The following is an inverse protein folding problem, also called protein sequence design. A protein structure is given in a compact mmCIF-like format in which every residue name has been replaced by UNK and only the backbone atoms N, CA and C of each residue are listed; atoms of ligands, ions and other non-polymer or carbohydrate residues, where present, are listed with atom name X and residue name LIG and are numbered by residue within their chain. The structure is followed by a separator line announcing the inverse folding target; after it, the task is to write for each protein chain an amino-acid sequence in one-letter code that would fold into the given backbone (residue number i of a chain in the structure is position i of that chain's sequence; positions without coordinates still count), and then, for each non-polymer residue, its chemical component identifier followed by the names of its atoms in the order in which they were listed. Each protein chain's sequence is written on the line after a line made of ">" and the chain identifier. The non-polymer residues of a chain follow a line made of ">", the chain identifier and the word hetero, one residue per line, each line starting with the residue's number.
data_IF_061023835875
#
_entry.id   IF_061023835875
#
_cell.length_a   1.000
_cell.length_b   1.000
_cell.length_c   1.000
_cell.angle_alpha   90.00
_cell.angle_beta   90.00
_cell.angle_gamma   90.00
#
_symmetry.space_group_name_H-M   'P 1'
#
loop_
_entity.id
_entity.type
_entity.pdbx_description
1 polymer ?
#
# COMPACT_ATOMS: atom_id res chain seq x y z
N UNK A 1 -6.25 13.18 -29.50
CA UNK A 1 -6.32 11.76 -30.04
C UNK A 1 -5.41 10.60 -29.25
N UNK A 2 -6.00 9.84 -28.67
CA UNK A 2 -5.07 8.43 -28.07
C UNK A 2 -4.32 7.86 -29.60
N UNK A 3 -3.45 7.91 -29.03
CA UNK A 3 -2.39 6.69 -30.54
C UNK A 3 -3.25 4.89 -30.30
N UNK A 4 -4.02 4.47 -30.79
CA UNK A 4 -3.95 3.24 -31.13
C UNK A 4 -3.31 2.47 -30.45
N UNK A 5 -2.06 2.66 -30.80
CA UNK A 5 -0.49 1.98 -30.16
C UNK A 5 -0.49 1.94 -28.36
N UNK A 6 -0.93 3.14 -28.22
CA UNK A 6 -0.73 3.37 -26.32
C UNK A 6 -2.25 2.77 -25.95
N UNK A 7 -3.30 2.40 -26.38
CA UNK A 7 -4.15 2.11 -25.69
C UNK A 7 -3.96 0.65 -26.04
N UNK A 8 -3.30 -0.04 -26.85
CA UNK A 8 -3.07 -1.70 -27.07
C UNK A 8 -2.10 -2.21 -26.01
N UNK A 9 -0.73 -0.88 -25.52
CA UNK A 9 0.21 -1.07 -24.62
C UNK A 9 -0.82 -1.01 -23.34
N UNK A 10 -1.62 -0.62 -23.08
CA UNK A 10 -2.18 0.07 -21.74
C UNK A 10 -3.19 -1.58 -21.36
N UNK A 11 -3.82 -1.77 -22.55
CA UNK A 11 -4.67 -3.15 -22.21
C UNK A 11 -3.55 -4.38 -21.98
N UNK A 12 -2.66 -4.17 -23.08
CA UNK A 12 -1.84 -5.47 -22.46
C UNK A 12 -1.12 -5.40 -20.69
N UNK A 13 -0.88 -4.79 -20.36
CA UNK A 13 -0.65 -4.35 -19.20
C UNK A 13 -1.78 -4.82 -17.94
N UNK A 14 -2.70 -4.39 -18.33
CA UNK A 14 -3.74 -4.60 -17.25
C UNK A 14 -4.20 -6.13 -17.89
N UNK A 15 -4.18 -6.83 -18.83
CA UNK A 15 -4.10 -8.04 -19.04
C UNK A 15 -3.10 -8.93 -17.76
N UNK A 16 -1.86 -8.64 -18.13
CA UNK A 16 -0.73 -8.92 -17.44
C UNK A 16 -1.03 -9.15 -15.92
N UNK A 17 -1.66 -7.92 -15.41
CA UNK A 17 -2.13 -7.66 -14.42
C UNK A 17 -2.85 -8.53 -13.98
N UNK A 18 -4.11 -8.73 -14.38
CA UNK A 18 -5.47 -9.32 -13.99
C UNK A 18 -5.05 -11.08 -14.10
N UNK A 19 -4.24 -11.68 -15.57
CA UNK A 19 -3.50 -12.65 -14.87
C UNK A 19 -3.14 -13.05 -14.03
N UNK A 20 -2.11 -11.79 -13.58
CA UNK A 20 -0.83 -12.40 -12.40
C UNK A 20 -1.87 -12.37 -11.26
N UNK A 21 -3.05 -11.64 -11.14
CA UNK A 21 -3.72 -11.36 -9.89
C UNK A 21 -5.27 -12.58 -10.08
N UNK A 22 -5.48 -13.22 -10.77
CA UNK A 22 -6.39 -14.62 -10.68
C UNK A 22 -5.58 -15.50 -10.56
N UNK A 23 -4.36 -15.86 -11.34
CA UNK A 23 -3.36 -16.82 -10.83
C UNK A 23 -2.91 -16.97 -9.27
N UNK A 24 -2.70 -15.64 -8.72
CA UNK A 24 -3.06 -15.46 -7.01
C UNK A 24 -4.21 -15.83 -6.26
N UNK A 25 -5.08 -15.31 -6.76
CA UNK A 25 -6.84 -15.59 -6.09
C UNK A 25 -7.44 -16.86 -6.27
N UNK A 26 -6.82 -17.53 -7.37
CA UNK A 26 -7.93 -19.01 -7.30
C UNK A 26 -7.32 -20.06 -7.52
N UNK A 27 -7.66 -20.92 -6.55
CA UNK A 27 -6.67 -22.71 -7.20
C UNK A 27 -6.99 -22.84 -8.18
N UNK A 28 -8.59 -22.89 -8.82
CA UNK A 28 -8.75 -23.36 -10.35
C UNK A 28 -7.90 -22.81 -11.54
N UNK A 29 -6.82 -23.43 -11.78
CA UNK A 29 -5.98 -22.59 -12.95
C UNK A 29 -6.90 -22.51 -14.63
N UNK A 30 -7.73 -23.86 -14.59
CA UNK A 30 -8.77 -23.87 -15.53
C UNK A 30 -8.94 -22.52 -15.85
N UNK A 31 -9.57 -21.53 -15.05
CA UNK A 31 -10.04 -20.43 -15.18
C UNK A 31 -9.18 -19.33 -15.74
N UNK A 32 -7.99 -19.67 -16.01
CA UNK A 32 -6.96 -18.59 -16.39
C UNK A 32 -7.33 -18.73 -18.13
N UNK A 33 -7.67 -19.91 -18.44
CA UNK A 33 -7.91 -19.94 -20.12
C UNK A 33 -9.14 -20.50 -20.54
N UNK A 34 -10.23 -20.00 -19.70
CA UNK A 34 -11.82 -19.53 -20.04
C UNK A 34 -11.90 -18.51 -21.61
N UNK A 35 -13.04 -18.34 -22.57
CA UNK A 35 -12.48 -17.57 -23.67
C UNK A 35 -12.72 -16.12 -23.33
N UNK A 36 -13.26 -15.58 -22.27
CA UNK A 36 -13.46 -14.50 -21.37
C UNK A 36 -12.58 -14.12 -20.55
N UNK A 37 -11.16 -14.76 -20.65
CA UNK A 37 -10.21 -14.52 -19.44
C UNK A 37 -9.20 -13.51 -20.36
N UNK A 38 -8.87 -13.10 -18.78
CA UNK A 38 -7.45 -12.05 -19.57
C UNK A 38 -6.86 -12.26 -20.50
N UNK A 39 -6.10 -14.14 -20.77
CA UNK A 39 -5.28 -14.18 -21.08
C UNK A 39 -5.38 -14.10 -22.58
N UNK A 40 -6.40 -14.89 -23.05
CA UNK A 40 -7.63 -14.97 -24.14
C UNK A 40 -7.33 -13.49 -24.58
N UNK A 41 -7.75 -12.43 -24.03
CA UNK A 41 -7.51 -11.05 -24.29
C UNK A 41 -6.53 -10.62 -24.70
N UNK A 42 -5.44 -10.97 -24.07
CA UNK A 42 -3.86 -10.67 -23.80
C UNK A 42 -3.36 -11.43 -25.59
N UNK A 43 -3.80 -12.62 -25.75
CA UNK A 43 -3.72 -13.55 -26.86
C UNK A 43 -3.63 -12.78 -28.29
N UNK A 44 -5.13 -12.04 -28.50
CA UNK A 44 -5.23 -10.98 -29.40
C UNK A 44 -4.94 -9.99 -29.37
N UNK A 45 -3.80 -9.20 -28.43
CA UNK A 45 -2.88 -8.12 -28.67
C UNK A 45 -1.19 -8.32 -29.04
N UNK A 46 -0.94 -9.60 -29.09
CA UNK A 46 0.35 -9.76 -29.17
C UNK A 46 0.92 -9.18 -30.57
N UNK A 47 0.22 -9.43 -31.67
CA UNK A 47 0.89 -9.18 -33.00
C UNK A 47 0.70 -7.67 -32.94
N UNK A 48 0.70 -6.51 -31.96
CA UNK A 48 0.51 -5.20 -31.48
C UNK A 48 0.69 -4.27 -30.63
N UNK A 49 1.60 -5.26 -29.69
CA UNK A 49 2.38 -4.68 -28.90
C UNK A 49 4.03 -5.04 -29.14
N UNK A 50 4.96 -4.12 -27.93
CA UNK A 50 6.59 -4.47 -28.24
C UNK A 50 7.00 -5.54 -27.66
N UNK A 51 7.29 -6.41 -28.49
CA UNK A 51 8.64 -7.79 -28.07
C UNK A 51 8.32 -7.64 -26.47
N UNK A 52 8.98 -6.78 -25.96
CA UNK A 52 8.88 -6.81 -24.00
C UNK A 52 7.47 -7.28 -23.50
N UNK A 53 6.54 -6.45 -23.78
CA UNK A 53 5.05 -7.09 -23.61
C UNK A 53 4.95 -8.42 -24.06
N UNK A 54 5.13 -8.74 -25.62
CA UNK A 54 5.00 -9.91 -25.83
C UNK A 54 5.24 -10.92 -25.01
N UNK A 55 6.43 -11.25 -24.78
CA UNK A 55 7.54 -11.89 -23.86
C UNK A 55 6.91 -11.98 -22.79
N UNK A 56 6.86 -10.73 -21.70
CA UNK A 56 5.94 -10.70 -19.97
C UNK A 56 4.71 -11.71 -20.39
N UNK A 57 3.99 -11.35 -21.27
CA UNK A 57 2.88 -12.15 -21.79
C UNK A 57 3.03 -13.78 -21.86
N UNK A 58 4.22 -14.09 -22.81
CA UNK A 58 4.28 -15.46 -22.81
C UNK A 58 4.83 -16.39 -22.14
N UNK A 59 5.95 -15.89 -20.78
CA UNK A 59 6.09 -16.03 -19.48
C UNK A 59 5.05 -16.74 -18.54
N UNK A 60 4.19 -15.09 -18.80
CA UNK A 60 2.86 -15.12 -17.71
C UNK A 60 1.68 -16.43 -18.33
N UNK A 61 1.94 -16.45 -19.79
CA UNK A 61 0.84 -18.03 -20.10
C UNK A 61 1.99 -19.59 -19.87
N UNK A 62 3.00 -19.48 -19.87
CA UNK A 62 3.95 -20.79 -19.71
C UNK A 62 4.01 -20.75 -17.95
N UNK A 63 3.68 -20.07 -16.97
CA UNK A 63 3.84 -19.72 -15.32
C UNK A 63 2.27 -20.50 -15.64
N UNK A 64 1.12 -20.19 -16.15
CA UNK A 64 0.10 -20.84 -16.36
C UNK A 64 0.00 -22.31 -16.03
N UNK A 65 0.35 -22.63 -18.01
CA UNK A 65 0.38 -23.87 -18.09
C UNK A 65 0.97 -25.16 -17.56
N UNK A 66 2.05 -24.51 -16.68
CA UNK A 66 3.01 -25.41 -15.53
C UNK A 66 2.56 -25.55 -14.54
N UNK A 67 1.50 -24.54 -14.17
CA UNK A 67 0.67 -25.00 -12.98
C UNK A 67 -0.61 -26.07 -12.97
N UNK A 68 -0.88 -25.83 -14.30
CA UNK A 68 -1.93 -26.96 -14.53
C UNK A 68 -1.34 -28.33 -14.62
N UNK A 69 0.07 -29.13 -14.79
CA UNK A 69 0.61 -29.97 -14.75
C UNK A 69 0.94 -30.72 -13.21
N UNK A 70 1.07 -29.86 -12.57
CA UNK A 70 1.68 -30.01 -11.37
C UNK A 70 0.07 -30.07 -10.31
N UNK A 71 -1.53 -29.57 -10.95
CA UNK A 71 -2.53 -29.71 -10.45
C UNK A 71 -2.85 -31.59 -10.39
N UNK A 72 -2.33 -31.95 -11.85
CA UNK A 72 -2.79 -33.20 -12.36
C UNK A 72 -1.87 -34.30 -11.71
N UNK A 73 -0.92 -34.00 -11.51
CA UNK A 73 -0.01 -34.95 -10.69
C UNK A 73 0.00 -34.95 -9.19
N UNK A 74 -1.11 -34.31 -8.80
CA UNK A 74 -1.19 -33.97 -7.22
C UNK A 74 -2.39 -35.29 -6.60
N UNK A 75 -2.86 -36.13 -7.17
CA UNK A 75 -3.80 -37.17 -7.06
C UNK A 75 -3.03 -38.23 -7.37
N UNK A 76 -2.40 -38.71 -6.24
CA UNK A 76 -2.09 -40.01 -5.03
C UNK A 76 -1.85 -39.77 -4.10
N UNK A 77 -2.38 -41.21 -3.13
CA UNK A 77 -2.40 -40.92 -1.52
C UNK A 77 -1.67 -41.93 -1.47
N UNK A 78 -0.75 -41.64 -0.39
CA UNK A 78 -0.02 -43.04 0.58
C UNK A 78 -0.22 -42.13 1.99
N UNK A 79 -0.23 -42.77 3.14
CA UNK A 79 -0.48 -42.47 4.28
C UNK A 79 0.10 -43.00 5.12
N UNK A 80 0.76 -42.72 6.22
CA UNK A 80 1.35 -43.12 7.18
C UNK A 80 1.96 -42.48 8.70
N UNK A 81 1.85 -42.71 9.50
CA UNK A 81 2.06 -42.11 10.98
C UNK A 81 3.03 -42.27 11.64
N UNK A 82 3.37 -41.24 12.60
CA UNK A 82 4.59 -41.47 13.89
C UNK A 82 5.27 -40.50 13.69
N UNK A 83 6.28 -40.58 14.96
CA UNK A 83 6.01 -40.19 16.10
C UNK A 83 6.82 -39.02 17.10
N UNK A 84 6.18 -38.82 18.47
CA UNK A 84 6.88 -37.94 19.17
C UNK A 84 8.46 -38.34 20.08
N UNK A 85 8.92 -37.23 19.98
CA UNK A 85 9.55 -37.36 21.52
C UNK A 85 9.65 -35.71 21.71
N UNK A 86 10.13 -35.80 22.62
CA UNK A 86 9.95 -34.90 24.05
C UNK A 86 11.30 -34.58 25.27
N UNK A 87 11.18 -32.74 25.39
CA UNK A 87 12.09 -32.48 26.40
C UNK A 87 13.72 -32.79 26.42
N UNK A 88 14.58 -32.07 27.66
CA UNK A 88 14.45 -30.96 28.65
C UNK A 88 16.06 -30.16 28.49
N UNK A 89 15.97 -29.19 29.11
CA UNK A 89 15.92 -28.37 30.20
C UNK A 89 16.68 -26.99 30.52
N UNK A 90 16.16 -26.10 30.76
CA UNK A 90 16.29 -25.19 32.02
C UNK A 90 17.85 -24.39 32.44
N UNK A 91 17.80 -23.34 32.56
CA UNK A 91 18.65 -22.73 33.68
C UNK A 91 17.97 -21.04 33.60
N UNK A 92 17.34 -20.44 34.40
CA UNK A 92 17.43 -18.98 34.50
C UNK A 92 17.94 -18.36 35.94
N UNK A 93 17.76 -16.69 35.99
CA UNK A 93 18.17 -15.68 37.28
C UNK A 93 17.27 -14.94 36.85
N UNK A 94 16.52 -14.08 37.55
CA UNK A 94 16.39 -12.79 37.58
C UNK A 94 16.66 -11.72 38.24
N UNK A 95 16.25 -10.41 38.22
CA UNK A 95 15.88 -9.21 38.77
C UNK A 95 16.81 -8.18 38.61
N UNK A 96 16.83 -6.85 38.47
CA UNK A 96 15.41 -6.42 39.09
C UNK A 96 14.99 -5.05 38.05
N UNK A 97 13.53 -5.02 37.72
CA UNK A 97 13.37 -3.36 37.04
C UNK A 97 13.93 -2.15 37.53
N UNK A 98 13.45 -0.97 36.68
CA UNK A 98 13.54 0.08 37.19
C UNK A 98 12.61 0.62 36.13
N UNK A 99 11.06 0.80 36.87
CA UNK A 99 10.19 1.56 36.70
C UNK A 99 10.21 2.81 37.34
N UNK A 100 9.68 3.88 36.68
CA UNK A 100 9.14 5.13 37.25
C UNK A 100 8.37 5.91 36.02
N UNK A 101 7.62 6.53 36.44
CA UNK A 101 6.00 6.56 36.30
C UNK A 101 5.46 7.59 35.57
N UNK A 102 4.71 7.45 34.03
CA UNK A 102 4.00 8.41 34.02
C UNK A 102 2.69 8.18 33.03
N UNK A 103 1.67 7.79 34.14
CA UNK A 103 0.98 6.75 33.74
C UNK A 103 -0.69 7.99 33.62
N UNK A 104 -1.10 7.85 32.25
CA UNK A 104 -2.21 8.61 31.94
C UNK A 104 -2.78 6.97 31.16
N UNK A 105 -3.86 6.62 31.59
CA UNK A 105 -4.80 5.14 30.76
C UNK A 105 -5.27 6.01 29.73
N UNK A 106 -5.06 6.51 28.65
CA UNK A 106 -5.63 7.39 27.72
C UNK A 106 -7.11 6.38 26.67
N UNK A 107 -8.24 7.17 26.87
CA UNK A 107 -9.60 6.44 26.55
C UNK A 107 -9.53 6.02 25.21
N UNK A 108 -9.79 5.22 24.74
CA UNK A 108 -10.13 5.44 22.78
C UNK A 108 -11.46 6.40 22.83
N UNK A 109 -11.32 7.90 22.44
CA UNK A 109 -12.04 8.75 22.16
C UNK A 109 -13.09 8.78 21.25
N UNK A 110 -12.81 7.30 20.70
CA UNK A 110 -13.81 6.96 19.53
C UNK A 110 -14.94 5.99 19.70
N UNK A 111 -15.59 6.68 20.91
CA UNK A 111 -17.08 6.47 21.16
C UNK A 111 -17.93 7.71 19.92
N UNK A 112 -17.85 7.12 19.35
CA UNK A 112 -19.06 7.03 18.25
C UNK A 112 -20.60 6.68 19.22
N UNK A 113 -21.09 7.64 18.63
CA UNK A 113 -23.18 6.70 19.49
C UNK A 113 -22.98 5.58 18.80
N UNK A 114 -23.08 4.70 19.37
CA UNK A 114 -23.22 3.05 19.06
C UNK A 114 -25.00 2.54 18.17
N UNK A 115 -25.90 3.75 18.60
CA UNK A 115 -26.68 4.03 18.01
C UNK A 115 -26.82 5.27 16.68
N UNK A 116 -25.80 5.08 15.65
CA UNK A 116 -25.93 6.04 14.24
C UNK A 116 -24.95 4.90 12.94
N UNK A 117 -25.18 6.21 12.13
CA UNK A 117 -24.26 5.25 11.11
C UNK A 117 -22.92 5.79 10.86
N UNK A 118 -22.30 6.34 12.20
CA UNK A 118 -21.10 6.19 12.09
C UNK A 118 -20.59 5.40 13.17
N UNK A 119 -21.44 4.34 13.96
CA UNK A 119 -21.30 3.46 14.93
C UNK A 119 -20.27 1.97 14.35
N UNK A 120 -20.36 2.52 13.10
CA UNK A 120 -19.42 1.12 12.23
C UNK A 120 -18.49 2.18 11.90
N UNK A 121 -17.41 0.92 11.56
CA UNK A 121 -15.82 1.61 11.15
C UNK A 121 -15.70 1.39 9.59
N UNK A 122 -15.68 1.99 8.91
CA UNK A 122 -15.31 2.21 7.18
C UNK A 122 -14.03 2.09 6.95
N UNK A 123 -13.60 1.22 6.64
CA UNK A 123 -12.27 1.07 6.14
C UNK A 123 -12.06 1.16 4.09
N UNK A 124 -10.51 2.01 3.86
CA UNK A 124 -10.56 2.09 2.93
C UNK A 124 -9.31 1.16 2.54
N UNK A 125 -8.73 0.26 1.66
CA UNK A 125 -7.59 -0.21 1.43
C UNK A 125 -7.36 -0.37 0.30
N UNK A 126 -6.05 -0.50 -0.30
CA UNK A 126 -5.31 0.55 -1.53
C UNK A 126 -4.18 -1.19 -2.10
N UNK A 127 -4.28 -1.77 -2.64
CA UNK A 127 -3.38 -2.44 -3.41
C UNK A 127 -2.44 -2.27 -3.60
N UNK A 128 -0.76 -2.95 -3.93
CA UNK A 128 0.34 -2.56 -4.51
C UNK A 128 0.18 -2.53 -6.18
N UNK A 129 0.93 -1.92 -6.79
CA UNK A 129 0.81 -1.81 -8.29
C UNK A 129 1.98 -0.94 -9.07
N UNK A 130 2.61 -0.33 -8.21
CA UNK A 130 3.58 1.09 -8.68
C UNK A 130 2.68 1.89 -9.49
N UNK A 131 3.08 2.61 -10.86
CA UNK A 131 2.15 3.80 -11.77
C UNK A 131 0.68 2.92 -11.63
N UNK A 132 0.51 1.75 -11.70
CA UNK A 132 -1.13 1.32 -11.88
C UNK A 132 -2.28 1.90 -10.83
N UNK A 133 -1.46 2.07 -9.21
CA UNK A 133 -2.14 2.45 -8.39
C UNK A 133 -3.01 3.74 -8.25
N UNK A 134 -2.87 4.33 -9.42
CA UNK A 134 -3.68 5.46 -10.19
C UNK A 134 -5.32 5.33 -10.48
N UNK A 135 -5.17 3.91 -10.80
CA UNK A 135 -6.46 3.37 -11.56
C UNK A 135 -7.45 3.30 -10.11
N UNK A 136 -6.96 3.04 -8.89
CA UNK A 136 -7.34 3.29 -7.57
C UNK A 136 -7.69 4.51 -7.07
N UNK A 137 -6.96 5.37 -7.45
CA UNK A 137 -7.18 6.63 -6.82
C UNK A 137 -8.28 7.24 -7.76
N UNK A 138 -8.56 6.92 -9.45
CA UNK A 138 -9.33 7.20 -10.17
C UNK A 138 -10.69 6.64 -9.55
N UNK A 139 -11.17 5.73 -8.83
CA UNK A 139 -11.87 4.80 -8.39
C UNK A 139 -12.74 5.80 -7.24
N UNK A 140 -11.81 5.96 -6.86
CA UNK A 140 -11.90 6.97 -5.71
C UNK A 140 -12.05 7.67 -5.71
N UNK A 141 -11.71 8.89 -6.65
CA UNK A 141 -12.45 10.56 -7.12
C UNK A 141 -13.42 9.84 -7.44
N UNK A 142 -14.31 8.75 -8.06
CA UNK A 142 -15.55 8.86 -8.78
C UNK A 142 -16.33 8.59 -7.78
N UNK A 143 -16.16 7.81 -6.51
CA UNK A 143 -16.43 7.80 -5.40
C UNK A 143 -16.85 8.57 -4.53
N UNK A 144 -15.74 9.42 -4.59
CA UNK A 144 -16.00 11.11 -3.53
C UNK A 144 -16.61 11.81 -4.83
N UNK A 145 -16.80 12.20 -5.81
CA UNK A 145 -17.57 12.90 -6.58
C UNK A 145 -19.24 12.78 -6.06
N UNK A 146 -19.23 11.22 -6.52
CA UNK A 146 -20.88 10.50 -5.46
C UNK A 146 -21.22 11.29 -4.40
N UNK A 147 -20.01 11.03 -3.18
CA UNK A 147 -19.88 11.22 -1.87
C UNK A 147 -20.74 13.20 -1.72
N UNK A 148 -19.51 13.80 -2.68
CA UNK A 148 -19.98 15.15 -2.91
C UNK A 148 -21.61 15.22 -3.24
N UNK A 149 -21.46 14.93 -4.15
CA UNK A 149 -23.48 15.13 -5.00
C UNK A 149 -24.49 14.59 -3.61
N UNK A 150 -24.32 13.92 -2.74
CA UNK A 150 -24.93 13.62 -1.88
C UNK A 150 -24.84 14.43 -0.55
N UNK A 151 -23.74 14.79 0.01
CA UNK A 151 -23.52 16.24 0.83
C UNK A 151 -24.27 17.35 0.45
N UNK A 152 -24.09 17.60 -1.21
CA UNK A 152 -24.92 18.66 -1.75
C UNK A 152 -26.61 18.63 -1.48
N UNK A 153 -27.24 17.70 -1.64
CA UNK A 153 -28.46 17.19 -1.92
C UNK A 153 -28.85 16.88 -0.36
N UNK A 154 -28.14 16.99 0.45
CA UNK A 154 -28.77 16.69 1.80
C UNK A 154 -29.87 17.48 2.52
N UNK A 155 -30.53 17.19 3.39
CA UNK A 155 -31.38 18.34 3.42
C UNK A 155 -30.87 18.56 4.81
N UNK A 156 -29.87 18.48 5.62
CA UNK A 156 -29.14 19.61 6.51
C UNK A 156 -27.66 20.21 5.99
N UNK A 157 -27.39 20.03 4.72
CA UNK A 157 -26.46 20.06 4.38
C UNK A 157 -24.92 19.51 4.18
N UNK A 158 -24.02 19.79 3.54
CA UNK A 158 -22.93 18.97 3.96
C UNK A 158 -22.17 19.25 5.25
N UNK A 159 -21.92 18.72 5.66
CA UNK A 159 -21.35 17.89 7.49
C UNK A 159 -19.82 19.07 7.31
N UNK A 160 -20.56 19.50 8.99
CA UNK A 160 -19.31 20.45 9.41
C UNK A 160 -17.54 20.44 9.11
N UNK A 161 -17.49 18.77 9.29
CA UNK A 161 -16.15 18.03 9.31
C UNK A 161 -15.76 17.90 7.58
N UNK A 162 -16.62 17.71 7.31
CA UNK A 162 -16.74 17.19 5.63
C UNK A 162 -15.59 18.40 5.19
N UNK A 163 -16.15 19.65 5.14
CA UNK A 163 -15.61 20.84 4.33
C UNK A 163 -14.16 21.23 5.50
N UNK A 164 -13.21 21.12 4.49
CA UNK A 164 -11.85 21.70 5.19
C UNK A 164 -11.92 22.37 6.31
N UNK A 165 -10.91 22.41 7.20
CA UNK A 165 -11.16 23.28 7.99
C UNK A 165 -10.09 24.38 7.77
N UNK A 166 -10.14 25.61 7.65
CA UNK A 166 -9.98 26.55 7.02
C UNK A 166 -10.45 26.95 5.63
N UNK A 167 -10.89 27.53 5.06
CA UNK A 167 -10.63 29.01 4.64
C UNK A 167 -12.32 29.14 4.47
N UNK A 168 -12.38 30.80 4.46
CA UNK A 168 -13.62 31.75 4.04
C UNK A 168 -14.15 31.82 2.73
N UNK A 169 -15.58 32.44 2.52
CA UNK A 169 -16.32 32.63 1.92
C UNK A 169 -16.03 33.12 1.02
N UNK A 170 -15.51 32.38 -0.28
CA UNK A 170 -15.29 33.09 -1.71
C UNK A 170 -14.53 32.14 -2.58
N UNK A 171 -14.99 31.17 -3.42
CA UNK A 171 -15.97 31.68 -4.59
C UNK A 171 -17.37 30.88 -5.06
N UNK A 172 -17.93 31.51 -5.54
CA UNK A 172 -18.97 30.54 -6.52
C UNK A 172 -18.34 29.79 -7.97
N UNK A 173 -18.92 29.46 -8.18
CA UNK A 173 -18.71 28.60 -9.41
C UNK A 173 -17.15 27.89 -9.04
N UNK A 174 -16.99 27.01 -8.47
CA UNK A 174 -15.57 26.05 -8.07
C UNK A 174 -16.35 24.85 -9.42
N UNK A 175 -14.98 24.73 -10.43
CA UNK A 175 -14.66 23.56 -11.15
C UNK A 175 -15.67 22.49 -10.61
N UNK A 176 -16.54 22.05 -11.67
CA UNK A 176 -17.57 20.95 -11.52
C UNK A 176 -16.50 19.38 -11.54
N UNK A 177 -15.35 19.26 -11.99
CA UNK A 177 -14.50 18.26 -11.76
C UNK A 177 -13.39 18.24 -11.16
N UNK A 178 -13.78 18.65 -9.62
CA UNK A 178 -12.68 18.97 -8.35
C UNK A 178 -13.55 18.35 -6.92
N UNK A 179 -12.89 17.83 -6.76
CA UNK A 179 -13.63 16.87 -5.51
C UNK A 179 -12.53 17.62 -3.81
N UNK A 180 -11.48 18.82 -3.87
CA UNK A 180 -10.82 19.33 -3.20
C UNK A 180 -11.23 19.22 -1.67
N UNK A 181 -12.95 19.88 -1.59
CA UNK A 181 -13.27 20.58 -0.30
C UNK A 181 -13.78 19.19 0.26
N UNK A 182 -14.12 17.79 0.07
CA UNK A 182 -14.74 16.46 0.49
C UNK A 182 -13.23 15.31 0.91
N UNK A 183 -12.55 15.99 1.73
CA UNK A 183 -11.35 14.58 2.11
C UNK A 183 -11.93 13.40 2.23
N UNK A 184 -11.20 12.28 1.79
CA UNK A 184 -11.56 10.70 1.86
C UNK A 184 -11.01 10.42 3.47
N UNK A 185 -10.32 11.39 4.50
CA UNK A 185 -10.51 11.52 5.86
C UNK A 185 -11.49 11.68 6.55
N UNK A 186 -12.75 12.53 5.96
CA UNK A 186 -13.77 12.03 6.67
C UNK A 186 -14.72 11.41 7.11
N UNK A 187 -14.40 9.95 5.80
CA UNK A 187 -15.58 9.02 5.92
C UNK A 187 -15.01 8.27 5.71
N UNK A 188 -13.60 8.01 6.40
CA UNK A 188 -12.89 6.53 6.60
C UNK A 188 -12.33 6.44 7.19
N UNK A 189 -12.36 5.51 9.19
CA UNK A 189 -12.14 5.66 9.76
C UNK A 189 -10.58 5.33 9.89
N UNK A 190 -10.46 4.44 9.08
CA UNK A 190 -9.17 3.79 8.71
C UNK A 190 -8.86 3.43 7.14
N UNK A 191 -7.20 3.79 6.74
CA UNK A 191 -6.86 3.65 5.40
C UNK A 191 -5.39 3.16 5.56
N UNK A 192 -5.80 1.91 4.67
CA UNK A 192 -4.42 0.56 4.62
C UNK A 192 -3.94 0.55 3.17
N UNK A 193 -2.92 0.14 3.60
CA UNK A 193 -2.08 -0.04 1.66
C UNK A 193 -0.74 -0.64 2.15
N UNK A 194 -0.64 -1.20 0.45
CA UNK A 194 0.77 -1.85 0.76
C UNK A 194 1.89 -1.58 -0.71
N UNK A 195 2.94 -1.79 -0.68
CA UNK A 195 3.37 -0.72 -1.84
C UNK A 195 3.03 0.82 -2.57
N UNK A 196 2.55 0.99 -3.18
CA UNK A 196 2.12 2.37 -3.96
C UNK A 196 0.93 2.71 -3.18
N UNK A 197 0.11 1.62 -2.88
CA UNK A 197 -1.35 1.24 -1.85
C UNK A 197 -0.77 2.07 -0.81
N UNK A 198 0.34 1.88 0.12
CA UNK A 198 0.84 2.61 1.06
C UNK A 198 0.98 3.97 0.76
N UNK A 199 1.41 4.35 -0.16
CA UNK A 199 1.64 5.80 -0.43
C UNK A 199 0.06 6.55 -0.24
N UNK A 200 -0.27 5.80 -1.01
CA UNK A 200 -2.20 6.28 -1.01
C UNK A 200 -2.60 6.96 0.42
N UNK A 201 -2.53 5.49 1.41
CA UNK A 201 -2.58 5.34 2.25
C UNK A 201 -2.50 6.44 3.62
N UNK A 202 -1.28 6.84 2.99
CA UNK A 202 -0.43 7.70 3.54
C UNK A 202 -0.58 9.19 3.33
N UNK A 203 -0.92 9.66 2.40
CA UNK A 203 -0.90 10.63 1.43
C UNK A 203 -2.91 11.21 1.79
N UNK A 204 -3.53 10.29 1.72
CA UNK A 204 -4.77 10.45 1.61
C UNK A 204 -5.37 10.13 3.22
N UNK A 205 -4.88 9.81 4.39
CA UNK A 205 -5.61 9.35 5.78
C UNK A 205 -4.46 10.30 6.57
N UNK A 206 -3.18 10.34 6.13
CA UNK A 206 -2.06 11.25 7.07
C UNK A 206 -1.44 12.15 7.11
N UNK A 207 -1.65 12.48 5.80
CA UNK A 207 -1.54 14.08 5.26
C UNK A 207 -2.64 14.77 4.90
N UNK A 208 -3.81 14.54 5.34
CA UNK A 208 -5.31 14.33 4.85
C UNK A 208 -5.39 14.89 3.70
N UNK A 209 -4.91 14.64 2.65
CA UNK A 209 -5.25 15.12 0.73
C UNK A 209 -6.33 14.64 0.27
N UNK A 210 -6.59 15.49 -0.77
CA UNK A 210 -7.70 15.33 -1.70
C UNK A 210 -7.38 14.10 -2.48
N UNK A 211 -8.12 13.38 -3.01
CA UNK A 211 -7.99 12.82 -3.99
C UNK A 211 -6.88 13.22 -5.17
N UNK A 212 -7.46 14.64 -5.73
CA UNK A 212 -6.64 15.16 -6.68
C UNK A 212 -5.58 15.27 -6.45
N UNK A 213 -5.57 16.11 -5.44
CA UNK A 213 -3.86 16.22 -4.82
C UNK A 213 -2.98 15.11 -4.79
N UNK A 214 -3.53 13.90 -4.13
CA UNK A 214 -2.85 12.45 -4.23
C UNK A 214 -2.68 11.86 -5.69
N UNK A 215 -3.56 12.04 -6.51
CA UNK A 215 -3.23 11.77 -7.65
C UNK A 215 -2.38 12.43 -8.42
N UNK A 216 -2.28 13.70 -8.62
CA UNK A 216 -1.03 14.82 -8.34
C UNK A 216 0.42 14.38 -8.32
N UNK A 217 0.26 14.01 -6.77
CA UNK A 217 1.38 13.47 -6.12
C UNK A 217 2.36 12.16 -6.60
N UNK A 218 0.93 11.43 -7.11
CA UNK A 218 1.64 10.10 -7.76
C UNK A 218 2.17 10.19 -8.77
N UNK A 219 1.46 10.96 -9.26
CA UNK A 219 2.26 11.14 -10.94
C UNK A 219 3.32 11.71 -10.89
N UNK A 220 3.91 12.95 -10.27
CA UNK A 220 4.89 12.98 -9.91
C UNK A 220 6.03 12.55 -9.15
N UNK A 221 5.52 11.83 -8.07
CA UNK A 221 6.65 10.73 -7.66
C UNK A 221 7.09 9.28 -9.02
N UNK A 222 6.14 8.85 -9.50
CA UNK A 222 6.59 8.60 -10.51
C UNK A 222 7.69 9.04 -11.84
N UNK A 223 7.04 10.35 -12.19
CA UNK A 223 7.58 11.19 -12.86
C UNK A 223 9.38 11.80 -12.37
N UNK A 224 9.46 11.78 -11.13
CA UNK A 224 10.76 11.87 -10.71
C UNK A 224 11.66 10.64 -10.17
N UNK A 225 10.75 9.51 -9.88
CA UNK A 225 11.80 7.94 -9.44
C UNK A 225 12.13 7.30 -10.50
N UNK A 226 10.81 7.09 -11.34
CA UNK A 226 10.82 5.80 -12.64
C UNK A 226 11.44 6.28 -14.18
N UNK A 227 12.09 7.63 -14.16
CA UNK A 227 12.26 8.18 -15.63
C UNK A 227 13.92 8.02 -15.70
N UNK A 228 14.80 7.63 -15.17
CA UNK A 228 15.68 7.43 -15.58
C UNK A 228 16.54 5.96 -14.25
N UNK A 229 16.46 5.11 -15.12
CA UNK A 229 17.40 4.01 -14.30
C UNK A 229 18.48 4.23 -14.17
N UNK A 230 19.02 4.00 -13.07
CA UNK A 230 20.89 3.65 -12.64
C UNK A 230 21.42 2.89 -14.09
N UNK A 231 22.70 3.71 -14.40
CA UNK A 231 23.27 3.20 -15.94
C UNK A 231 24.13 2.02 -15.56
N UNK A 232 24.15 1.20 -14.42
CA UNK A 232 24.44 0.06 -14.29
C UNK A 232 23.98 -0.76 -13.84
N UNK A 233 22.65 -0.62 -14.58
CA UNK A 233 21.45 -2.37 -14.13
C UNK A 233 22.05 -3.07 -14.88
N UNK A 234 22.98 -3.67 -14.78
CA UNK A 234 23.22 -5.21 -15.13
C UNK A 234 22.24 -6.39 -14.28
N UNK A 235 21.76 -7.12 -14.54
CA UNK A 235 20.35 -7.93 -14.10
C UNK A 235 20.95 -9.18 -14.16
N UNK A 236 22.01 -9.74 -13.55
CA UNK A 236 22.47 -10.86 -13.43
C UNK A 236 21.77 -11.87 -12.62
N UNK A 237 21.95 -13.04 -12.69
CA UNK A 237 21.58 -14.11 -12.20
C UNK A 237 21.15 -14.47 -10.63
N UNK A 238 22.25 -14.07 -10.47
CA UNK A 238 22.93 -14.15 -8.40
C UNK A 238 22.76 -12.47 -8.17
N UNK A 239 23.10 -11.32 -8.65
CA UNK A 239 22.90 -10.24 -7.91
C UNK A 239 21.50 -9.65 -8.41
N UNK A 240 20.67 -9.10 -7.87
CA UNK A 240 19.64 -8.03 -8.82
C UNK A 240 19.78 -6.81 -7.66
N UNK A 241 20.33 -5.89 -8.69
CA UNK A 241 20.54 -4.54 -7.74
C UNK A 241 19.22 -3.34 -8.08
N UNK A 242 19.15 -2.29 -7.43
CA UNK A 242 18.52 -1.35 -7.10
C UNK A 242 17.99 -0.75 -8.55
N UNK A 243 17.12 -0.75 -9.14
CA UNK A 243 17.02 -0.10 -10.43
C UNK A 243 17.14 1.52 -10.56
N UNK A 244 16.66 2.03 -9.71
CA UNK A 244 16.51 3.74 -9.29
C UNK A 244 16.94 3.49 -8.46
N UNK A 245 17.16 6.04 -8.47
CA UNK A 245 18.45 5.85 -7.75
C UNK A 245 17.39 5.85 -6.06
N UNK A 246 17.90 5.75 -5.01
CA UNK A 246 17.87 6.14 -3.47
C UNK A 246 17.45 7.53 -3.05
N UNK A 247 18.35 8.23 -3.54
CA UNK A 247 18.30 9.52 -3.21
C UNK A 247 16.92 10.61 -3.86
N UNK A 248 17.00 10.39 -5.32
CA UNK A 248 15.66 10.74 -5.80
C UNK A 248 14.12 10.32 -5.28
N UNK A 249 14.54 8.86 -4.47
CA UNK A 249 13.13 8.12 -4.03
C UNK A 249 12.73 8.94 -3.19
N UNK A 250 14.27 9.19 -2.51
CA UNK A 250 13.55 9.81 -0.58
C UNK A 250 13.19 11.12 -0.80
N UNK A 251 13.41 12.15 -1.20
CA UNK A 251 13.43 13.06 -1.81
C UNK A 251 12.15 13.01 -2.32
N UNK A 252 11.73 12.76 -3.44
CA UNK A 252 10.25 12.41 -3.92
C UNK A 252 9.35 12.02 -3.14
N UNK A 253 9.37 11.39 -1.83
CA UNK A 253 8.85 10.92 -0.64
C UNK A 253 8.71 11.78 0.59
N UNK A 254 9.58 12.79 0.23
CA UNK A 254 9.51 14.35 1.54
C UNK A 254 8.41 15.15 0.53
N UNK A 255 8.19 15.07 -0.43
CA UNK A 255 7.42 16.35 -1.63
C UNK A 255 6.34 15.88 -1.09
N UNK A 256 5.88 14.82 -0.87
CA UNK A 256 4.41 14.39 -0.53
C UNK A 256 3.75 15.12 0.86
N UNK A 257 5.00 15.09 1.98
CA UNK A 257 5.01 15.56 3.27
C UNK A 257 4.80 16.95 3.35
N UNK A 258 5.68 17.69 2.30
CA UNK A 258 5.96 19.13 2.22
C UNK A 258 4.53 19.32 1.54
N UNK A 259 3.85 18.83 0.50
CA UNK A 259 2.48 19.26 -0.33
C UNK A 259 1.45 18.98 0.67
N UNK A 260 1.66 17.99 2.12
CA UNK A 260 0.47 18.16 3.17
C UNK A 260 0.32 19.01 4.34
N UNK A 261 1.34 19.72 3.96
CA UNK A 261 2.13 20.77 5.72
C UNK A 261 1.86 22.57 4.50
N UNK A 262 2.14 22.28 3.47
CA UNK A 262 2.20 24.17 3.11
C UNK A 262 0.92 25.01 3.76
N UNK A 263 0.04 24.94 4.57
CA UNK A 263 -0.45 25.50 5.38
C UNK A 263 0.40 26.32 6.66
N UNK A 264 1.50 25.76 6.99
CA UNK A 264 2.28 26.24 7.81
C UNK A 264 3.04 27.33 7.71
N UNK A 265 4.31 27.33 6.18
CA UNK A 265 5.60 28.11 5.83
C UNK A 265 5.26 27.88 4.81
N UNK A 266 5.29 29.19 3.78
CA UNK A 266 6.39 29.05 2.37
C UNK A 266 7.65 28.82 1.84
N UNK A 267 8.60 28.58 3.16
CA UNK A 267 10.00 28.59 3.21
C UNK A 267 10.46 27.11 2.83
N UNK A 268 10.87 26.85 1.64
CA UNK A 268 10.92 25.36 1.14
C UNK A 268 12.48 24.43 2.02
N UNK A 269 13.07 25.50 2.56
CA UNK A 269 14.53 24.77 3.79
C UNK A 269 13.33 24.56 4.84
N UNK A 270 12.90 25.15 5.14
CA UNK A 270 11.67 25.05 6.34
C UNK A 270 10.59 23.52 6.21
N UNK A 271 10.14 23.57 4.55
CA UNK A 271 9.65 22.70 4.53
C UNK A 271 10.32 21.11 4.50
N UNK A 272 11.43 21.14 3.89
CA UNK A 272 12.02 20.55 3.87
C UNK A 272 12.81 19.43 5.21
N UNK A 273 13.01 20.70 6.04
CA UNK A 273 13.67 19.71 7.54
C UNK A 273 12.03 19.06 8.19
N UNK A 274 10.80 19.77 8.28
CA UNK A 274 9.92 19.36 8.26
C UNK A 274 9.35 17.82 7.98
N UNK A 275 9.50 18.05 6.97
CA UNK A 275 9.24 16.51 5.87
C UNK A 275 9.93 15.50 6.39
N UNK A 276 11.16 15.64 6.52
CA UNK A 276 12.53 14.91 7.09
C UNK A 276 11.98 14.55 8.40
N UNK A 277 11.52 15.51 9.87
CA UNK A 277 11.18 15.06 10.70
C UNK A 277 9.61 14.38 11.23
N UNK A 278 8.87 15.06 10.35
CA UNK A 278 7.34 14.20 10.72
C UNK A 278 7.46 12.65 10.76
N UNK A 279 6.74 12.63 12.59
CA UNK A 279 6.86 11.59 12.81
C UNK A 279 5.28 10.88 12.29
N UNK A 280 5.27 9.70 11.74
CA UNK A 280 3.77 8.72 11.33
C UNK A 280 3.27 8.69 12.42
N UNK A 281 3.73 8.76 13.65
CA UNK A 281 2.47 8.20 14.71
C UNK A 281 2.23 9.45 15.58
N UNK A 282 1.17 10.07 15.13
CA UNK A 282 0.93 11.60 15.36
C UNK A 282 -0.51 11.49 16.44
N UNK A 283 -0.36 12.33 17.59
CA UNK A 283 -1.37 12.46 18.93
C UNK A 283 -2.70 13.31 17.88
N UNK A 284 -3.68 13.01 18.49
CA UNK A 284 -5.42 13.67 18.04
C UNK A 284 -5.90 12.23 16.96
N UNK A 285 -7.41 13.06 17.05
CA UNK A 285 -8.31 13.13 16.28
C UNK A 285 -8.04 12.90 14.23
N UNK A 286 -6.78 11.95 13.76
CA UNK A 286 -6.64 11.67 12.32
C UNK A 286 -6.81 10.12 12.49
N UNK A 287 -7.61 10.31 11.18
CA UNK A 287 -7.97 8.87 10.40
C UNK A 287 -6.33 7.68 10.82
N UNK A 288 -6.94 6.66 10.81
CA UNK A 288 -6.14 5.23 11.31
C UNK A 288 -5.86 4.73 10.29
N UNK A 289 -4.40 5.00 9.64
CA UNK A 289 -2.99 4.95 8.36
C UNK A 289 -2.62 3.66 8.95
N UNK A 290 -2.51 2.98 8.13
CA UNK A 290 -1.96 1.51 8.11
C UNK A 290 -0.85 1.17 6.31
N UNK A 291 0.29 1.01 6.88
CA UNK A 291 0.97 0.61 5.92
C UNK A 291 1.98 -0.85 6.00
N UNK A 292 2.49 -1.42 5.10
CA UNK A 292 2.86 -2.93 5.47
C UNK A 292 4.23 -2.90 4.28
N UNK A 293 4.80 -3.86 5.47
CA UNK A 293 6.41 -3.83 4.83
C UNK A 293 6.94 -4.95 5.33
N UNK A 294 8.23 -5.98 4.97
CA UNK A 294 8.50 -6.97 5.67
C UNK A 294 10.35 -6.54 6.22
N UNK A 295 10.18 -6.95 7.37
CA UNK A 295 11.55 -6.59 8.28
C UNK A 295 12.24 -7.70 8.00
N UNK A 296 13.52 -7.87 7.72
CA UNK A 296 14.12 -8.40 7.84
C UNK A 296 15.58 -8.34 8.59
N UNK A 297 15.55 -9.56 9.40
CA UNK A 297 16.71 -9.27 10.98
C UNK A 297 17.50 -10.51 10.36
N UNK A 298 18.62 -9.86 10.33
CA UNK A 298 19.73 -11.48 10.08
C UNK A 298 19.14 -12.58 9.18
N UNK A 299 18.29 -12.33 8.37
CA UNK A 299 18.01 -13.10 7.01
C UNK A 299 16.70 -13.90 7.60
N UNK A 300 15.86 -13.37 8.80
CA UNK A 300 14.90 -14.03 9.11
C UNK A 300 13.50 -12.49 8.41
N UNK A 301 12.95 -13.15 7.62
CA UNK A 301 11.62 -12.32 7.32
C UNK A 301 10.26 -12.13 7.93
N UNK A 302 10.07 -10.96 8.67
CA UNK A 302 8.68 -10.87 9.37
C UNK A 302 7.92 -9.62 8.58
N UNK A 303 6.53 -9.91 8.77
CA UNK A 303 5.49 -9.30 8.00
C UNK A 303 5.74 -7.71 9.48
N UNK A 304 5.96 -6.64 8.71
CA UNK A 304 6.22 -5.20 9.53
C UNK A 304 4.37 -4.42 9.11
N UNK A 305 3.66 -4.21 10.59
CA UNK A 305 2.39 -3.09 9.92
C UNK A 305 3.02 -1.90 10.90
N UNK A 306 2.99 -0.70 10.06
CA UNK A 306 2.90 0.76 10.51
C UNK A 306 1.85 1.36 10.84
N UNK A 307 2.11 2.03 12.13
CA UNK A 307 0.36 2.21 12.11
C UNK A 307 0.31 3.63 12.54
N UNK A 308 -0.34 4.51 12.70
CA UNK A 308 -0.72 5.97 12.52
C UNK A 308 -1.00 6.22 14.14
N UNK A 309 -1.70 4.75 14.45
CA UNK A 309 -2.18 5.17 15.79
C UNK A 309 -1.36 3.87 16.62
N UNK A 310 -2.43 3.48 17.92
CA UNK A 310 -1.63 2.61 18.91
C UNK A 310 -2.09 1.33 18.52
N UNK A 311 -1.62 0.07 18.50
CA UNK A 311 -2.36 -1.25 17.94
C UNK A 311 -2.20 -1.89 19.38
N UNK A 312 -2.98 -2.83 19.57
CA UNK A 312 -2.77 -4.19 19.93
C UNK A 312 -1.36 -4.80 19.94
N UNK A 313 -0.98 -5.12 18.68
CA UNK A 313 -0.39 -5.99 18.60
C UNK A 313 1.26 -5.69 18.34
N UNK A 314 2.34 -6.31 19.22
CA UNK A 314 3.71 -5.77 19.88
C UNK A 314 4.37 -6.56 18.84
N UNK A 315 3.98 -7.33 18.13
CA UNK A 315 4.96 -8.63 17.21
C UNK A 315 4.98 -8.17 15.83
N UNK A 316 3.93 -7.83 15.44
CA UNK A 316 4.13 -7.02 13.84
C UNK A 316 4.23 -5.34 14.01
N UNK A 317 4.39 -4.79 14.64
CA UNK A 317 4.92 -3.40 15.00
C UNK A 317 5.75 -3.49 15.80
N UNK A 318 7.26 -4.02 15.90
CA UNK A 318 8.11 -3.64 16.91
C UNK A 318 8.84 -2.24 16.46
N UNK A 319 8.89 -1.21 17.34
CA UNK A 319 9.68 -0.07 16.99
C UNK A 319 8.97 0.96 16.32
N UNK A 320 7.91 1.61 17.19
CA UNK A 320 6.45 2.50 16.26
C UNK A 320 7.08 3.72 16.05
N UNK A 321 8.41 4.08 16.18
CA UNK A 321 9.03 5.46 15.95
C UNK A 321 9.83 5.59 14.54
N UNK A 322 8.67 5.78 13.90
CA UNK A 322 9.79 6.28 12.34
C UNK A 322 8.64 7.66 11.64
N UNK A 323 9.70 8.02 10.97
CA UNK A 323 9.06 9.82 10.02
C UNK A 323 8.40 9.07 8.90
N UNK A 324 7.65 9.76 8.23
CA UNK A 324 6.40 9.24 7.07
C UNK A 324 7.14 9.01 5.96
N UNK A 325 8.52 9.72 5.73
CA UNK A 325 9.44 9.40 4.64
C UNK A 325 9.91 7.91 4.68
N UNK A 326 10.23 7.39 5.92
CA UNK A 326 10.47 6.75 6.03
C UNK A 326 10.01 5.08 5.88
N UNK A 327 8.54 5.38 6.59
CA UNK A 327 7.53 4.11 6.72
C UNK A 327 7.24 4.48 4.79
N UNK A 328 6.94 5.27 4.27
CA UNK A 328 6.78 5.33 2.93
C UNK A 328 7.77 4.91 1.77
N UNK A 329 8.81 4.81 1.81
CA UNK A 329 10.01 4.18 1.57
C UNK A 329 9.96 2.49 1.71
N UNK A 330 9.95 2.25 3.01
CA UNK A 330 9.54 1.05 3.54
C UNK A 330 8.21 0.14 2.87
N UNK A 331 7.49 0.85 2.96
CA UNK A 331 5.97 -0.23 2.12
C UNK A 331 6.78 -0.10 0.11
N UNK A 332 6.93 0.99 0.15
CA UNK A 332 7.14 0.77 -1.45
C UNK A 332 8.46 0.17 -1.99
N UNK A 333 9.47 0.36 -1.23
CA UNK A 333 10.80 -0.52 -1.65
C UNK A 333 10.59 -1.75 -2.12
N UNK A 334 10.64 -1.80 -3.53
CA UNK A 334 10.17 -3.33 -4.55
C UNK A 334 11.68 -3.71 -4.38
N UNK A 335 12.08 -4.98 -4.50
CA UNK A 335 13.59 -5.65 -4.69
C UNK A 335 13.62 -5.72 -5.87
N UNK A 336 14.93 -5.12 -6.83
CA UNK A 336 15.19 -5.05 -7.78
C UNK A 336 14.50 -3.59 -8.37
N UNK A 337 13.85 -3.16 -7.62
CA UNK A 337 14.00 -1.52 -8.12
C UNK A 337 14.02 -0.78 -7.35
N UNK A 338 13.92 -0.60 -5.75
CA UNK A 338 14.63 0.13 -4.61
C UNK A 338 15.72 -1.01 -3.85
N UNK A 339 16.63 0.13 -3.25
CA UNK A 339 17.12 -0.48 -1.84
C UNK A 339 16.34 -0.77 -0.71
N UNK A 340 16.79 -1.63 -0.04
CA UNK A 340 15.82 -1.66 1.27
C UNK A 340 16.39 0.04 2.41
N UNK A 341 15.04 -0.37 3.09
CA UNK A 341 15.97 0.69 3.97
C UNK A 341 16.39 0.72 5.56
N UNK A 342 16.99 0.65 6.22
CA UNK A 342 17.54 0.08 7.46
C UNK A 342 16.96 1.30 8.37
N UNK A 343 15.77 0.86 9.12
CA UNK A 343 14.96 1.40 10.01
C UNK A 343 15.67 1.14 11.77
N UNK A 344 15.68 1.84 12.73
CA UNK A 344 16.03 0.55 14.13
C UNK A 344 16.80 -0.64 13.95
N UNK A 345 17.77 -0.48 13.30
CA UNK A 345 18.35 -1.95 13.08
C UNK A 345 18.14 -2.70 12.01
N UNK A 346 16.66 -2.69 11.44
CA UNK A 346 16.13 -4.11 10.84
C UNK A 346 16.38 -3.14 9.15
N UNK A 347 16.20 -4.16 8.14
CA UNK A 347 16.03 -3.95 6.64
C UNK A 347 15.06 -3.42 6.80
N UNK A 348 14.22 -3.01 5.92
CA UNK A 348 12.72 -3.11 5.20
C UNK A 348 12.30 -2.39 4.55
N UNK A 349 11.80 -3.68 3.43
CA UNK A 349 11.39 -3.45 2.27
C UNK A 349 9.83 -4.09 1.78
N UNK A 350 9.12 -3.67 0.62
CA UNK A 350 8.66 -5.45 -0.17
C UNK A 350 8.77 -6.22 -1.02
N UNK A 351 8.20 -7.67 -0.50
CA UNK A 351 8.67 -8.59 -1.53
C UNK A 351 7.24 -8.70 -2.11
N UNK A 352 7.19 -9.22 -3.20
CA UNK A 352 6.20 -9.11 -4.39
C UNK A 352 6.22 -10.99 -4.95
N UNK A 353 6.79 -11.60 -3.62
CA UNK A 353 6.96 -13.14 -3.47
C UNK A 353 5.84 -13.54 -2.06
N UNK A 354 5.87 -12.82 -0.70
CA UNK A 354 6.23 -12.78 0.35
C UNK A 354 4.80 -12.37 0.95
N UNK A 355 3.91 -11.71 0.06
CA UNK A 355 2.21 -11.39 0.49
C UNK A 355 1.52 -12.65 0.72
N UNK A 356 2.06 -13.95 -0.05
CA UNK A 356 1.22 -14.84 -0.05
C UNK A 356 1.62 -16.32 1.27
N UNK A 357 2.74 -15.88 1.96
CA UNK A 357 2.97 -16.42 3.47
C UNK A 357 1.89 -15.55 4.41
N UNK A 358 1.95 -14.25 4.78
CA UNK A 358 0.89 -13.70 5.38
C UNK A 358 -0.60 -14.46 5.66
N UNK A 359 -1.07 -14.81 4.41
CA UNK A 359 -2.72 -15.43 4.45
C UNK A 359 -2.14 -16.86 5.13
N UNK A 360 -1.19 -17.49 5.45
CA UNK A 360 -1.14 -18.60 5.86
C UNK A 360 -1.08 -18.46 7.62
N UNK A 361 -0.34 -17.23 8.35
CA UNK A 361 0.16 -17.15 9.48
C UNK A 361 -1.24 -16.60 10.34
N UNK A 362 -2.54 -16.39 9.22
CA UNK A 362 -3.63 -16.05 10.01
C UNK A 362 -4.76 -17.56 9.98
N UNK A 363 -4.68 -18.50 9.06
CA UNK A 363 -5.18 -19.35 9.56
C UNK A 363 -4.63 -20.29 10.63
N UNK A 364 -4.08 -20.47 11.48
CA UNK A 364 -3.45 -20.94 12.63
C UNK A 364 -3.76 -20.95 13.50
N UNK A 365 -4.67 -19.82 13.75
CA UNK A 365 -5.06 -19.31 15.26
C UNK A 365 -6.85 -19.76 15.69
N UNK A 366 -7.30 -20.46 14.59
CA UNK A 366 -8.83 -20.90 14.24
C UNK A 366 -8.91 -21.85 14.95
N UNK A 367 -8.53 -22.95 15.38
CA UNK A 367 -8.57 -24.45 15.34
C UNK A 367 -7.48 -24.75 17.12
N UNK A 368 -7.70 -24.17 17.95
CA UNK A 368 -8.13 -24.99 19.39
C UNK A 368 -9.13 -24.83 20.52
#
# INVERSE_FOLDING_TARGET
>A
MDSPEISKKLRMMSVLRLARSRRRMHGNVQKAFEQDSALWTGLTLLGSVPDALAMEYVEELACNITKTEKTQKGKKKETEEGTQHKKMSDIGTAIPSLISPGLFPQADDNKSDEEGPWGEKLVLSFDGGGVSAISSLLILKRIMYRIRDLEIIHPEGPAFSSRSIGDKYHSALSDSKKVDEYLPCHYFDYMAGTSTGGLSSIVLGRLRMSVDQAIDNLIDFCNGVFRDPLADFDSTHVHVPAKYSTDKTCEALKTFIMSGIIGETNDISELENIATKEPFMKRGRRTRTIAFSIRNEDGIYHPHIWRSYNGPDSQTSVNRSAMIWEIARATSANRGYFEAIKINGANLRISNRDCIQLSRYSDVGSRT
#
